data_IF_671358183289
#
_entry.id   IF_671358183289
#
_cell.length_a   1.000
_cell.length_b   1.000
_cell.length_c   1.000
_cell.angle_alpha   90.00
_cell.angle_beta   90.00
_cell.angle_gamma   90.00
#
_symmetry.space_group_name_H-M   'P 1'
#
loop_
_entity.id
_entity.type
_entity.pdbx_description
1 polymer ?
#
# COMPACT_ATOMS: atom_id res chain seq x y z
N UNK A 1 -14.41 -23.52 94.38
CA UNK A 1 -13.01 -23.29 93.14
C UNK A 1 -13.52 -22.66 92.22
N UNK A 2 -12.10 -22.20 91.74
CA UNK A 2 -11.91 -21.05 90.34
C UNK A 2 -12.95 -22.02 89.12
N UNK A 3 -13.44 -21.12 88.00
CA UNK A 3 -13.65 -22.24 86.95
C UNK A 3 -12.45 -22.59 86.15
N UNK A 4 -13.01 -23.46 85.52
CA UNK A 4 -12.05 -24.41 84.54
C UNK A 4 -11.66 -23.53 83.09
N UNK A 5 -10.71 -23.59 82.67
CA UNK A 5 -10.02 -22.93 81.08
C UNK A 5 -11.05 -23.23 79.98
N UNK A 6 -12.00 -22.84 79.52
CA UNK A 6 -12.74 -23.09 78.07
C UNK A 6 -11.75 -23.41 77.13
N UNK A 7 -11.37 -24.43 76.91
CA UNK A 7 -10.44 -24.48 75.32
C UNK A 7 -10.96 -23.91 74.23
N UNK A 8 -9.87 -23.30 73.23
CA UNK A 8 -9.72 -22.53 72.37
C UNK A 8 -10.19 -23.02 71.17
N UNK A 9 -11.09 -22.57 70.66
CA UNK A 9 -11.65 -22.89 69.03
C UNK A 9 -11.53 -22.03 68.17
N UNK A 10 -11.21 -21.60 66.98
CA UNK A 10 -10.72 -20.52 66.10
C UNK A 10 -9.95 -19.22 66.15
N UNK A 11 -8.62 -19.88 65.99
CA UNK A 11 -7.73 -18.63 65.45
C UNK A 11 -8.14 -18.22 64.33
N UNK A 12 -7.53 -16.92 64.44
CA UNK A 12 -8.17 -15.64 63.12
C UNK A 12 -7.97 -15.98 61.87
N UNK A 13 -8.85 -16.26 60.92
CA UNK A 13 -8.78 -16.75 59.36
C UNK A 13 -7.67 -16.11 59.09
N UNK A 14 -6.70 -16.13 58.09
CA UNK A 14 -5.65 -16.07 57.53
C UNK A 14 -5.28 -14.88 56.30
N UNK A 15 -5.23 -14.04 56.10
CA UNK A 15 -5.23 -12.46 55.45
C UNK A 15 -5.65 -13.63 54.38
N UNK A 16 -6.31 -12.77 52.80
CA UNK A 16 -6.55 -13.85 52.05
C UNK A 16 -4.98 -13.31 50.94
N UNK A 17 -4.81 -14.34 50.36
CA UNK A 17 -3.79 -13.84 49.48
C UNK A 17 -3.97 -12.82 48.36
N UNK A 18 -2.06 -12.38 48.31
CA UNK A 18 -2.11 -11.02 47.49
C UNK A 18 -2.56 -11.51 45.77
N UNK A 19 -3.23 -10.75 44.89
CA UNK A 19 -3.84 -11.13 43.84
C UNK A 19 -2.24 -11.31 42.93
N UNK A 20 -2.87 -12.37 41.65
CA UNK A 20 -1.76 -12.75 40.90
C UNK A 20 -1.05 -11.67 40.24
N UNK A 21 -0.20 -11.76 39.51
CA UNK A 21 0.18 -11.09 38.66
C UNK A 21 -0.39 -10.98 37.16
N UNK A 22 -0.27 -10.03 36.36
CA UNK A 22 -1.04 -9.84 35.01
C UNK A 22 -0.45 -10.80 34.27
N UNK A 23 -1.15 -11.14 33.22
CA UNK A 23 -0.56 -12.54 32.26
C UNK A 23 0.30 -11.78 31.07
N UNK A 24 1.01 -12.64 30.60
CA UNK A 24 2.24 -12.07 29.28
C UNK A 24 1.14 -11.40 28.57
N UNK A 25 1.48 -10.55 27.73
CA UNK A 25 0.75 -9.99 26.75
C UNK A 25 0.56 -11.21 25.27
N UNK A 26 -0.37 -10.97 24.82
CA UNK A 26 -0.64 -12.13 23.55
C UNK A 26 0.33 -11.72 22.31
N UNK A 27 0.10 -13.36 21.78
CA UNK A 27 0.77 -13.44 20.15
C UNK A 27 0.57 -11.73 19.17
N UNK A 28 1.71 -11.36 17.98
CA UNK A 28 1.10 -10.83 17.48
C UNK A 28 0.19 -11.63 16.53
N UNK A 29 -0.92 -10.09 15.76
CA UNK A 29 -1.66 -10.68 14.85
C UNK A 29 -1.18 -11.23 13.76
N UNK A 30 -1.86 -12.09 12.81
CA UNK A 30 -1.33 -12.92 11.73
C UNK A 30 -1.64 -11.77 10.09
N UNK A 31 -0.42 -12.09 9.49
CA UNK A 31 -0.18 -11.11 8.47
C UNK A 31 -1.38 -11.15 7.74
N UNK A 32 -1.94 -9.77 7.11
CA UNK A 32 -3.03 -9.47 6.25
C UNK A 32 -3.13 -10.79 4.93
N UNK A 33 -4.04 -10.89 4.11
CA UNK A 33 -4.26 -11.04 3.20
C UNK A 33 -3.33 -10.75 1.93
N UNK A 34 -3.00 -11.70 1.49
CA UNK A 34 -2.66 -11.24 0.22
C UNK A 34 -2.97 -10.51 -0.87
N UNK A 35 -2.81 -9.17 -1.53
CA UNK A 35 -3.74 -8.33 -2.79
C UNK A 35 -4.51 -8.95 -3.34
N UNK A 36 -5.58 -8.35 -4.29
CA UNK A 36 -6.24 -9.21 -4.77
C UNK A 36 -5.42 -9.18 -6.30
N UNK A 37 -5.67 -10.46 -7.34
CA UNK A 37 -5.03 -10.61 -8.23
C UNK A 37 -5.22 -9.64 -9.54
N UNK A 38 -4.31 -8.86 -10.02
CA UNK A 38 -4.56 -7.83 -11.06
C UNK A 38 -5.13 -8.28 -12.18
N UNK A 39 -6.05 -7.14 -12.94
CA UNK A 39 -6.70 -7.89 -14.12
C UNK A 39 -6.08 -8.19 -15.23
N UNK A 40 -6.86 -9.66 -16.05
CA UNK A 40 -6.45 -10.54 -16.85
C UNK A 40 -5.86 -9.16 -18.06
N UNK A 41 -4.69 -9.60 -18.30
CA UNK A 41 -4.05 -9.09 -19.40
C UNK A 41 -4.78 -9.23 -20.85
N UNK A 42 -5.02 -8.56 -21.63
CA UNK A 42 -6.02 -7.98 -22.97
C UNK A 42 -5.01 -9.63 -23.96
N UNK A 43 -6.02 -10.46 -23.98
CA UNK A 43 -5.87 -11.58 -25.09
C UNK A 43 -6.39 -10.72 -26.59
N UNK A 44 -5.14 -11.07 -26.92
CA UNK A 44 -5.39 -10.55 -28.44
C UNK A 44 -4.74 -11.60 -29.54
N UNK A 45 -6.01 -11.89 -30.22
CA UNK A 45 -6.52 -12.91 -30.89
C UNK A 45 -5.38 -13.51 -31.78
N UNK A 46 -5.01 -14.29 -32.53
CA UNK A 46 -3.93 -15.45 -33.21
C UNK A 46 -4.07 -15.20 -34.30
N UNK A 47 -4.80 -14.10 -35.33
CA UNK A 47 -5.16 -14.56 -36.64
C UNK A 47 -3.80 -14.30 -37.43
N UNK A 48 -3.20 -15.56 -37.11
CA UNK A 48 -2.52 -16.61 -38.51
C UNK A 48 -3.50 -16.20 -40.18
N UNK A 49 -2.24 -15.06 -40.58
CA UNK A 49 -2.77 -15.12 -41.92
C UNK A 49 -1.24 -14.75 -43.40
N UNK A 50 -1.01 -15.24 -43.49
CA UNK A 50 0.85 -15.05 -44.51
C UNK A 50 0.46 -14.41 -45.47
N UNK A 51 1.99 -14.90 -46.65
CA UNK A 51 2.09 -15.17 -47.80
C UNK A 51 2.65 -14.08 -48.69
N UNK A 52 3.71 -14.10 -49.09
CA UNK A 52 4.21 -13.55 -50.62
C UNK A 52 5.44 -11.95 -49.97
N UNK A 53 7.05 -11.97 -50.04
CA UNK A 53 8.00 -12.89 -51.16
C UNK A 53 8.93 -12.50 -50.97
N UNK A 54 9.86 -13.51 -51.66
CA UNK A 54 11.51 -13.02 -52.06
C UNK A 54 12.83 -12.49 -51.30
N UNK A 55 13.46 -13.58 -51.01
CA UNK A 55 14.72 -13.39 -51.36
C UNK A 55 15.41 -13.36 -50.31
N UNK A 56 16.63 -14.36 -49.19
CA UNK A 56 17.57 -14.50 -48.66
C UNK A 56 17.36 -15.23 -47.75
N UNK A 57 18.51 -16.14 -47.35
CA UNK A 57 18.38 -16.71 -45.89
C UNK A 57 18.39 -16.54 -45.07
N UNK A 58 17.86 -16.76 -43.72
CA UNK A 58 17.94 -16.27 -42.15
C UNK A 58 16.97 -14.79 -42.23
N UNK A 59 15.79 -15.33 -42.01
CA UNK A 59 14.56 -14.49 -41.76
C UNK A 59 14.79 -14.09 -39.58
N UNK A 60 15.17 -13.40 -39.16
CA UNK A 60 15.30 -12.56 -38.19
C UNK A 60 13.86 -11.78 -38.18
N UNK A 61 12.49 -12.04 -37.65
CA UNK A 61 11.67 -11.73 -37.68
C UNK A 61 11.89 -10.52 -36.60
N UNK A 62 11.84 -9.23 -37.01
CA UNK A 62 11.29 -8.41 -36.91
C UNK A 62 9.91 -8.62 -36.65
N UNK A 63 9.48 -8.47 -35.37
CA UNK A 63 8.30 -8.47 -34.70
C UNK A 63 8.05 -7.27 -34.55
N UNK A 64 7.07 -6.93 -35.65
CA UNK A 64 6.53 -4.88 -35.59
C UNK A 64 5.12 -5.14 -34.22
N UNK A 65 6.06 -4.88 -32.74
CA UNK A 65 5.34 -5.04 -31.42
C UNK A 65 4.39 -4.10 -31.99
N UNK A 66 2.91 -3.83 -31.61
CA UNK A 66 2.30 -3.23 -31.31
C UNK A 66 2.34 -1.84 -31.07
N UNK A 67 2.05 -0.77 -32.36
CA UNK A 67 2.26 0.66 -32.01
C UNK A 67 1.42 1.30 -31.30
N UNK A 68 0.58 1.21 -30.05
CA UNK A 68 -0.17 1.39 -29.10
C UNK A 68 0.64 2.08 -27.92
N UNK A 69 0.95 3.40 -28.04
CA UNK A 69 0.77 4.14 -26.61
C UNK A 69 0.89 3.21 -25.59
N UNK A 70 1.77 2.92 -24.82
CA UNK A 70 1.47 2.45 -23.05
C UNK A 70 2.12 3.32 -22.27
N UNK A 71 1.15 3.48 -20.85
CA UNK A 71 1.27 4.15 -19.79
C UNK A 71 1.60 3.70 -18.38
N UNK A 72 1.88 4.05 -17.74
CA UNK A 72 1.83 2.99 -16.65
C UNK A 72 3.45 3.84 -15.72
N UNK A 73 2.62 3.60 -14.63
CA UNK A 73 3.95 4.07 -13.04
C UNK A 73 3.46 3.61 -12.24
N UNK A 74 4.56 3.10 -11.39
CA UNK A 74 4.84 3.23 -9.73
C UNK A 74 6.24 3.20 -9.08
N UNK A 75 5.72 4.28 -7.98
CA UNK A 75 6.57 4.84 -7.60
C UNK A 75 6.60 4.60 -5.90
N UNK A 76 7.55 4.49 -5.14
CA UNK A 76 7.38 4.70 -3.53
C UNK A 76 8.20 5.92 -3.55
N UNK A 77 8.38 5.86 -1.77
CA UNK A 77 8.89 6.92 -0.85
C UNK A 77 10.51 6.14 -0.61
N UNK A 78 11.49 6.88 -0.68
CA UNK A 78 12.27 6.26 -0.05
C UNK A 78 12.65 6.92 1.60
N UNK A 79 12.39 8.40 1.62
CA UNK A 79 12.69 9.03 2.94
C UNK A 79 11.90 9.37 3.18
N UNK A 80 11.05 8.99 4.87
CA UNK A 80 9.94 10.96 5.11
C UNK A 80 10.23 11.88 4.45
N UNK A 81 9.16 12.34 3.68
CA UNK A 81 9.17 13.36 3.35
C UNK A 81 8.47 15.13 4.37
N UNK A 82 8.94 15.52 4.73
CA UNK A 82 8.40 16.64 5.70
C UNK A 82 7.88 17.89 4.82
N UNK A 83 6.97 18.31 5.96
CA UNK A 83 6.19 19.51 5.03
C UNK A 83 4.79 19.17 4.32
N UNK A 84 4.16 20.69 3.33
CA UNK A 84 3.06 20.71 2.77
C UNK A 84 3.17 20.93 1.23
N UNK A 85 4.66 20.09 1.48
CA UNK A 85 4.59 20.45 -0.20
C UNK A 85 4.81 19.36 -0.90
N UNK A 86 4.45 18.94 -2.36
CA UNK A 86 3.95 17.88 -3.07
C UNK A 86 4.69 16.54 -2.79
N UNK A 87 4.51 15.40 -2.50
CA UNK A 87 4.64 14.23 -2.19
C UNK A 87 6.28 13.82 -3.17
N UNK A 88 7.69 13.76 -3.20
CA UNK A 88 8.16 13.17 -4.39
C UNK A 88 8.38 12.14 -4.56
N UNK A 89 7.53 11.04 -4.97
CA UNK A 89 7.86 9.26 -4.86
C UNK A 89 9.16 9.35 -5.33
N UNK A 90 9.94 9.41 -4.98
CA UNK A 90 11.71 9.23 -5.80
C UNK A 90 12.06 7.99 -5.59
N UNK A 91 11.56 6.83 -5.26
CA UNK A 91 11.95 5.63 -5.67
C UNK A 91 10.79 4.82 -6.94
N UNK A 92 11.03 5.62 -8.39
CA UNK A 92 10.51 4.89 -9.38
C UNK A 92 11.12 3.36 -9.72
N UNK A 93 9.88 2.67 -9.55
CA UNK A 93 9.82 0.87 -9.97
C UNK A 93 9.57 0.66 -11.18
N UNK A 94 8.75 1.60 -11.74
CA UNK A 94 8.19 1.53 -13.05
C UNK A 94 7.67 2.98 -13.85
N UNK A 95 8.19 3.06 -15.05
CA UNK A 95 7.91 4.36 -15.66
C UNK A 95 7.54 4.41 -17.27
N UNK A 96 6.60 3.45 -17.73
CA UNK A 96 6.46 3.28 -19.53
C UNK A 96 6.23 4.17 -19.78
N UNK A 97 6.45 4.60 -20.57
CA UNK A 97 5.84 6.12 -21.39
C UNK A 97 6.63 7.51 -20.58
N UNK A 98 7.82 7.41 -19.48
CA UNK A 98 8.26 8.41 -18.81
C UNK A 98 7.71 9.75 -18.68
N UNK A 99 6.41 8.82 -17.96
CA UNK A 99 5.42 10.28 -17.78
C UNK A 99 5.41 10.72 -16.15
N UNK A 100 6.10 9.90 -15.58
CA UNK A 100 6.38 10.08 -13.86
C UNK A 100 7.65 11.02 -13.57
N UNK A 101 7.87 12.03 -13.04
CA UNK A 101 8.97 12.54 -12.79
C UNK A 101 8.96 12.56 -11.31
N UNK A 102 9.92 11.79 -10.90
CA UNK A 102 9.98 11.51 -9.46
C UNK A 102 11.14 12.82 -8.52
N UNK A 103 11.95 13.62 -8.80
CA UNK A 103 12.45 14.38 -9.07
C UNK A 103 11.37 15.90 -8.45
N UNK A 104 10.13 15.79 -9.15
CA UNK A 104 9.04 16.39 -8.86
C UNK A 104 7.93 16.06 -8.55
N UNK A 105 7.78 14.65 -8.29
CA UNK A 105 6.28 14.17 -8.00
C UNK A 105 5.05 14.01 -8.79
N UNK A 106 5.48 14.90 -10.07
CA UNK A 106 4.45 15.21 -10.84
C UNK A 106 4.35 14.10 -11.91
N UNK A 107 3.13 14.01 -12.53
CA UNK A 107 2.47 12.75 -13.56
C UNK A 107 2.06 14.02 -14.79
N UNK A 108 2.98 13.95 -15.92
CA UNK A 108 2.18 14.67 -17.21
C UNK A 108 1.46 13.87 -18.28
N UNK A 109 0.65 14.16 -18.43
CA UNK A 109 -0.43 13.52 -19.31
C UNK A 109 0.16 13.78 -20.54
N UNK A 110 0.96 13.18 -21.32
CA UNK A 110 1.83 13.65 -23.18
C UNK A 110 0.75 12.67 -24.29
N UNK A 111 -0.01 11.87 -23.68
CA UNK A 111 -1.36 11.03 -24.62
C UNK A 111 -2.79 11.65 -23.53
N UNK A 112 -3.74 12.15 -24.65
CA UNK A 112 -4.96 12.34 -24.24
C UNK A 112 -5.92 11.19 -23.84
N UNK A 113 -6.32 10.88 -22.78
CA UNK A 113 -7.09 9.65 -22.41
C UNK A 113 -7.35 9.26 -21.01
N UNK A 114 -8.22 8.72 -20.58
CA UNK A 114 -8.35 8.36 -19.11
C UNK A 114 -7.43 7.68 -18.11
N UNK A 115 -6.76 8.10 -17.25
CA UNK A 115 -5.80 7.82 -16.26
C UNK A 115 -6.58 7.37 -15.14
N UNK A 116 -6.07 6.32 -14.25
CA UNK A 116 -6.49 6.13 -13.05
C UNK A 116 -5.29 6.29 -11.85
N UNK A 117 -5.47 6.94 -11.06
CA UNK A 117 -4.71 6.59 -10.15
C UNK A 117 -4.94 6.08 -8.75
N UNK A 118 -3.92 5.27 -7.88
CA UNK A 118 -3.82 5.11 -6.36
C UNK A 118 -2.66 5.54 -5.98
N UNK A 119 -3.51 5.81 -4.45
CA UNK A 119 -1.95 6.14 -3.74
C UNK A 119 -2.11 6.21 -2.32
N UNK A 120 -1.40 5.52 -1.52
CA UNK A 120 -1.54 5.00 -0.22
C UNK A 120 0.04 5.49 0.41
N UNK A 121 -0.84 6.72 1.33
CA UNK A 121 0.03 7.15 2.54
C UNK A 121 -0.03 6.89 3.91
N UNK A 122 1.20 6.66 4.03
CA UNK A 122 1.26 6.38 5.75
C UNK A 122 2.22 7.90 6.02
N UNK A 123 1.37 8.60 6.99
CA UNK A 123 1.43 10.17 7.66
C UNK A 123 1.66 10.17 8.95
N UNK A 124 2.43 10.29 9.74
CA UNK A 124 2.74 10.86 10.67
C UNK A 124 2.28 12.13 11.39
N UNK A 125 1.30 12.30 12.17
CA UNK A 125 0.65 13.20 12.66
C UNK A 125 1.17 14.34 14.02
N UNK A 126 0.98 15.33 14.61
CA UNK A 126 1.60 15.83 15.68
C UNK A 126 0.66 15.83 16.27
N UNK A 127 0.22 16.23 17.68
CA UNK A 127 -0.41 16.17 18.89
C UNK A 127 -1.94 16.77 18.52
N UNK A 128 -2.54 15.99 18.13
CA UNK A 128 -3.64 16.43 17.84
C UNK A 128 -4.27 17.41 16.42
N UNK A 129 -3.07 16.51 15.46
CA UNK A 129 -3.18 17.68 14.62
C UNK A 129 -3.72 16.57 13.12
N UNK A 130 -4.71 17.00 12.34
CA UNK A 130 -5.45 16.16 11.16
C UNK A 130 -4.93 16.05 9.77
N UNK A 131 -3.91 15.09 9.34
CA UNK A 131 -3.45 15.14 8.20
C UNK A 131 -4.15 14.41 7.23
N UNK A 132 -4.14 15.02 5.50
CA UNK A 132 -4.69 14.59 4.32
C UNK A 132 -3.16 14.72 3.40
N UNK A 133 -3.82 13.46 2.85
CA UNK A 133 -2.99 13.54 1.02
C UNK A 133 -4.44 13.97 -0.18
N UNK A 134 -3.59 14.98 -0.80
CA UNK A 134 -4.79 15.20 -2.50
C UNK A 134 -4.41 14.87 -3.61
N UNK A 135 -5.18 14.50 -4.09
CA UNK A 135 -4.36 14.32 -5.41
C UNK A 135 -4.71 15.36 -6.40
N UNK A 136 -3.71 16.40 -6.68
CA UNK A 136 -3.92 17.81 -7.56
C UNK A 136 -3.73 17.12 -8.87
N UNK A 137 -4.74 17.94 -10.00
CA UNK A 137 -4.84 18.09 -10.90
C UNK A 137 -4.77 19.81 -11.52
N UNK A 138 -3.42 20.04 -12.03
CA UNK A 138 -3.45 21.55 -12.79
C UNK A 138 -3.84 22.49 -11.75
N UNK A 139 -3.27 21.91 -9.99
CA UNK A 139 -3.69 22.79 -9.34
C UNK A 139 -4.81 23.16 -8.83
N UNK A 140 -5.98 22.30 -9.39
CA UNK A 140 -7.19 21.81 -8.42
C UNK A 140 -6.69 20.55 -7.56
N UNK A 141 -7.66 20.36 -6.56
CA UNK A 141 -7.75 19.54 -5.81
C UNK A 141 -9.03 18.60 -6.28
N UNK A 142 -8.27 17.43 -6.88
CA UNK A 142 -8.56 16.32 -7.37
C UNK A 142 -9.93 15.86 -6.47
N UNK A 143 -10.76 15.59 -6.24
CA UNK A 143 -11.76 14.76 -5.47
C UNK A 143 -11.36 13.96 -4.60
N UNK A 144 -11.36 14.20 -3.43
CA UNK A 144 -10.95 13.15 -2.47
C UNK A 144 -12.36 11.97 -2.61
N UNK A 145 -12.14 10.37 -2.72
CA UNK A 145 -12.93 9.91 -2.76
C UNK A 145 -13.38 9.62 -1.97
N UNK A 146 -15.44 10.15 -2.02
CA UNK A 146 -16.03 10.04 -0.92
C UNK A 146 -16.39 8.92 -0.79
N UNK A 147 -15.87 8.32 -0.10
CA UNK A 147 -16.46 6.92 0.93
C UNK A 147 -17.51 7.03 2.07
N UNK A 148 -19.25 6.90 1.31
CA UNK A 148 -19.93 7.26 2.42
C UNK A 148 -20.27 8.69 2.99
#
# INVERSE_FOLDING_TARGET
GPPLPTYSDYGPQGRPGRPGKPGPPGPPGEPGPPGPKGPPGDSVDVVRTGILGLGGKGQVSTTTYNTSPRVAFYAGLRNPQEGYDILRFDDVVTNIGGNYEGATGKFTCKIPGTYFFIYNVLMRGGDGTSMWADLIKNGLVGSASHLQ
#
